data_IF_174590529966
#
_entry.id   IF_174590529966
#
_cell.length_a   1.000
_cell.length_b   1.000
_cell.length_c   1.000
_cell.angle_alpha   90.00
_cell.angle_beta   90.00
_cell.angle_gamma   90.00
#
_symmetry.space_group_name_H-M   'P 1'
#
loop_
_entity.id
_entity.type
_entity.pdbx_description
1 polymer ?
#
# COMPACT_ATOMS: atom_id res chain seq x y z
N UNK A 1 -18.62 -25.98 -6.13
CA UNK A 1 -18.55 -23.92 -5.40
C UNK A 1 -17.16 -23.09 -5.58
N UNK A 2 -16.62 -22.77 -6.59
CA UNK A 2 -15.70 -22.52 -7.22
C UNK A 2 -15.89 -20.86 -7.62
N UNK A 3 -16.27 -19.49 -6.56
CA UNK A 3 -16.10 -18.57 -6.57
C UNK A 3 -14.67 -18.17 -6.95
N UNK A 4 -13.98 -17.97 -7.65
CA UNK A 4 -12.69 -18.01 -7.96
C UNK A 4 -12.48 -16.46 -8.25
N UNK A 5 -11.56 -15.60 -7.49
CA UNK A 5 -11.15 -14.70 -7.70
C UNK A 5 -10.29 -14.50 -8.57
N UNK A 6 -10.19 -14.52 -9.88
CA UNK A 6 -9.35 -14.44 -10.96
C UNK A 6 -8.49 -12.93 -11.30
N UNK A 7 -7.25 -13.01 -11.19
CA UNK A 7 -6.62 -11.23 -11.76
C UNK A 7 -5.62 -12.14 -13.32
N UNK A 8 -5.82 -11.20 -14.05
CA UNK A 8 -5.58 -11.17 -15.40
C UNK A 8 -3.85 -11.25 -15.53
N UNK A 9 -2.97 -12.01 -15.56
CA UNK A 9 -1.21 -11.91 -15.61
C UNK A 9 -1.21 -11.47 -17.05
N UNK A 10 -0.55 -10.24 -17.22
CA UNK A 10 -0.35 -9.55 -18.34
C UNK A 10 1.19 -9.87 -18.66
N UNK A 11 1.04 -11.00 -18.43
CA UNK A 11 2.85 -11.85 -19.39
C UNK A 11 2.79 -12.41 -20.53
N UNK A 12 3.18 -11.95 -21.82
CA UNK A 12 3.39 -12.33 -22.76
C UNK A 12 1.59 -12.80 -23.91
N UNK A 13 1.18 -12.12 -24.15
CA UNK A 13 0.32 -11.90 -25.36
C UNK A 13 -0.84 -13.23 -25.32
N UNK A 14 -0.56 -14.14 -24.15
CA UNK A 14 -1.58 -15.15 -24.36
C UNK A 14 -1.89 -14.87 -22.36
N UNK A 15 -3.64 -14.12 -22.36
CA UNK A 15 -3.88 -14.18 -21.05
C UNK A 15 -4.51 -15.29 -20.56
N UNK A 16 -3.48 -15.77 -19.67
CA UNK A 16 -3.74 -17.24 -19.17
C UNK A 16 -4.05 -16.70 -17.47
N UNK A 17 -5.40 -16.71 -17.62
CA UNK A 17 -6.12 -16.63 -16.26
C UNK A 17 -5.81 -17.74 -15.00
N UNK A 18 -4.55 -17.11 -14.27
CA UNK A 18 -4.48 -17.84 -12.78
C UNK A 18 -5.35 -17.54 -11.02
N UNK A 19 -5.78 -18.36 -10.71
CA UNK A 19 -6.65 -19.02 -9.74
C UNK A 19 -5.90 -18.60 -8.26
N UNK A 20 -6.44 -17.45 -7.84
CA UNK A 20 -5.27 -17.26 -6.42
C UNK A 20 -5.57 -18.77 -5.02
N UNK A 21 -4.15 -18.42 -5.00
CA UNK A 21 -4.06 -19.75 -3.74
C UNK A 21 -5.23 -19.81 -2.71
N UNK A 22 -6.17 -20.03 -2.70
CA UNK A 22 -7.42 -20.34 -1.31
C UNK A 22 -6.69 -20.94 -0.31
N UNK A 23 -6.56 -20.70 1.00
CA UNK A 23 -6.10 -21.54 2.23
C UNK A 23 -7.53 -22.15 2.65
N UNK A 24 -7.70 -23.27 2.40
CA UNK A 24 -9.46 -24.22 3.12
C UNK A 24 -9.33 -24.10 5.08
N UNK A 25 -8.26 -23.70 5.22
CA UNK A 25 -7.94 -23.62 6.71
C UNK A 25 -7.56 -22.41 7.48
N UNK A 26 -8.86 -21.65 7.81
CA UNK A 26 -8.38 -20.42 8.59
C UNK A 26 -7.41 -20.22 9.76
N UNK A 27 -6.43 -19.15 9.54
CA UNK A 27 -5.68 -18.83 10.80
C UNK A 27 -6.65 -17.87 11.83
N UNK A 28 -6.89 -18.42 12.93
CA UNK A 28 -7.75 -18.09 13.88
C UNK A 28 -6.44 -17.22 14.48
N UNK A 29 -7.05 -15.42 14.79
CA UNK A 29 -6.80 -14.96 15.73
C UNK A 29 -7.26 -14.25 16.95
N UNK A 30 -6.69 -14.17 18.14
CA UNK A 30 -8.02 -13.68 19.17
C UNK A 30 -8.36 -12.45 18.91
N UNK A 31 -9.37 -12.34 19.48
CA UNK A 31 -10.18 -10.40 19.64
C UNK A 31 -8.99 -9.59 20.61
N UNK A 32 -7.91 -10.09 21.11
CA UNK A 32 -7.08 -8.70 21.91
C UNK A 32 -5.90 -9.21 20.84
N UNK A 33 -5.52 -9.62 20.14
CA UNK A 33 -4.71 -9.55 19.21
C UNK A 33 -5.16 -8.55 18.13
N UNK A 34 -6.47 -8.96 17.60
CA UNK A 34 -6.90 -8.24 16.99
C UNK A 34 -7.41 -6.74 16.80
N UNK A 35 -7.31 -6.42 18.39
CA UNK A 35 -7.38 -5.45 18.76
C UNK A 35 -6.19 -4.29 18.70
N UNK A 36 -5.13 -4.80 18.98
CA UNK A 36 -3.32 -4.58 18.87
C UNK A 36 -3.69 -4.46 17.59
N UNK A 37 -3.63 -5.45 16.53
CA UNK A 37 -3.52 -5.43 14.95
C UNK A 37 -3.91 -3.91 14.25
N UNK A 38 -5.16 -4.05 14.49
CA UNK A 38 -6.29 -2.72 13.78
C UNK A 38 -5.93 -1.39 14.30
N UNK A 39 -5.79 -1.37 15.78
CA UNK A 39 -5.39 0.26 16.00
C UNK A 39 -4.18 0.45 15.41
N UNK A 40 -2.84 -0.55 15.02
CA UNK A 40 -2.09 -0.63 14.46
C UNK A 40 -1.72 0.05 12.93
N UNK A 41 -2.64 -0.66 12.20
CA UNK A 41 -3.33 -0.35 11.00
C UNK A 41 -3.60 0.92 10.98
N UNK A 42 -4.82 1.25 11.62
CA UNK A 42 -5.36 2.61 11.48
C UNK A 42 -4.56 4.05 11.61
N UNK A 43 -3.60 3.67 12.60
CA UNK A 43 -2.38 4.56 13.12
C UNK A 43 -1.15 4.72 11.57
N UNK A 44 -0.91 3.54 11.61
CA UNK A 44 -0.12 3.92 9.71
C UNK A 44 -0.69 4.04 8.71
N UNK A 45 -2.29 4.13 8.56
CA UNK A 45 -2.87 4.17 7.50
C UNK A 45 -2.92 5.33 7.53
N UNK A 46 -3.34 6.38 8.18
CA UNK A 46 -3.56 7.58 9.28
C UNK A 46 -2.02 8.38 8.36
N UNK A 47 -1.29 8.23 9.07
CA UNK A 47 0.29 8.08 9.36
C UNK A 47 0.87 8.44 7.33
N UNK A 48 0.64 7.26 6.93
CA UNK A 48 0.85 7.02 5.32
C UNK A 48 0.30 8.12 4.68
N UNK A 49 -1.06 8.28 5.00
CA UNK A 49 -1.66 8.76 3.75
C UNK A 49 -0.99 10.79 4.25
N UNK A 50 -1.23 11.35 5.23
CA UNK A 50 -0.45 12.43 5.90
C UNK A 50 0.67 12.76 5.18
N UNK A 51 2.00 11.78 5.20
CA UNK A 51 2.94 11.12 4.48
C UNK A 51 2.93 11.81 3.00
N UNK A 52 1.97 10.98 2.50
CA UNK A 52 2.16 10.98 1.10
C UNK A 52 1.63 12.33 0.59
N UNK A 53 0.46 12.93 1.42
CA UNK A 53 -0.05 14.34 1.68
C UNK A 53 1.04 15.47 1.40
N UNK A 54 1.86 15.28 2.52
CA UNK A 54 3.20 16.08 2.14
C UNK A 54 3.95 16.17 1.15
N UNK A 55 4.66 14.80 0.91
CA UNK A 55 5.54 14.81 -0.18
C UNK A 55 4.82 15.12 -1.60
N UNK A 56 3.97 15.11 -1.87
CA UNK A 56 2.94 16.13 -2.74
C UNK A 56 2.64 17.36 -3.11
N UNK A 57 2.93 17.94 -1.81
CA UNK A 57 2.61 19.39 -1.55
C UNK A 57 3.50 20.31 -1.00
N UNK A 58 3.83 20.95 0.36
CA UNK A 58 4.60 21.20 0.76
C UNK A 58 6.10 20.75 1.73
N UNK A 59 5.95 19.70 1.43
CA UNK A 59 7.50 18.74 1.99
C UNK A 59 8.34 18.97 3.30
N UNK A 60 6.99 19.04 4.18
CA UNK A 60 7.86 20.03 5.28
C UNK A 60 8.49 18.81 5.97
N UNK A 61 8.08 17.82 5.69
CA UNK A 61 8.94 16.54 6.78
C UNK A 61 10.38 16.28 5.57
N UNK A 62 10.54 16.70 4.68
CA UNK A 62 11.66 17.04 4.26
C UNK A 62 12.55 18.64 4.77
N UNK A 63 11.83 19.52 4.67
CA UNK A 63 12.58 20.62 5.05
C UNK A 63 12.50 20.64 6.49
N UNK A 64 12.24 19.95 7.49
CA UNK A 64 12.20 19.24 8.65
C UNK A 64 13.55 18.31 9.33
N UNK A 65 13.90 18.00 7.77
CA UNK A 65 15.07 17.13 7.83
C UNK A 65 15.14 15.33 8.65
N UNK A 66 13.45 15.08 8.60
CA UNK A 66 13.47 13.82 9.18
C UNK A 66 13.42 13.20 8.20
N UNK A 67 13.16 13.32 6.53
CA UNK A 67 13.66 12.47 5.68
C UNK A 67 14.03 12.75 4.68
N UNK A 68 15.24 12.25 5.10
CA UNK A 68 16.32 12.76 3.46
C UNK A 68 15.23 12.96 2.07
N UNK A 69 16.13 13.75 1.20
CA UNK A 69 15.33 14.17 -0.13
C UNK A 69 15.51 12.84 -1.29
N UNK A 70 16.77 12.63 -0.97
CA UNK A 70 17.26 11.89 -2.03
C UNK A 70 16.20 10.42 -1.95
N UNK A 71 15.52 10.25 -0.91
CA UNK A 71 14.16 9.01 -0.41
C UNK A 71 13.13 9.19 -1.43
N UNK A 72 12.56 10.94 -1.33
CA UNK A 72 11.91 11.15 -2.24
C UNK A 72 11.82 11.37 -3.72
N UNK A 73 12.61 10.08 -4.53
CA UNK A 73 13.38 10.13 -5.43
C UNK A 73 12.25 10.50 -6.70
N UNK A 74 12.21 10.99 -7.77
CA UNK A 74 11.39 11.69 -9.17
C UNK A 74 10.54 10.65 -9.75
N UNK A 75 10.71 8.95 -9.49
CA UNK A 75 9.57 8.43 -9.79
C UNK A 75 8.02 8.56 -8.60
N UNK A 76 8.61 9.16 -7.54
CA UNK A 76 7.33 9.18 -6.74
C UNK A 76 6.71 10.86 -6.97
N UNK A 77 7.10 11.79 -7.71
CA UNK A 77 6.99 13.34 -8.15
C UNK A 77 6.89 13.35 -9.95
N UNK A 78 5.97 12.70 -10.23
CA UNK A 78 5.35 12.94 -11.94
C UNK A 78 5.09 14.56 -12.36
N UNK A 79 6.36 15.33 -13.10
CA UNK A 79 6.44 16.41 -13.16
C UNK A 79 5.11 16.81 -13.74
N UNK A 80 3.88 16.79 -13.79
CA UNK A 80 2.58 16.87 -14.32
C UNK A 80 1.86 17.74 -13.39
N UNK A 81 1.96 17.27 -11.79
CA UNK A 81 1.20 17.54 -10.44
C UNK A 81 1.62 19.11 -10.05
N UNK A 82 2.29 19.76 -10.60
CA UNK A 82 2.93 21.03 -10.37
C UNK A 82 2.34 21.77 -11.12
N UNK A 83 1.22 22.11 -11.07
CA UNK A 83 0.28 23.56 -11.79
C UNK A 83 0.47 24.53 -11.09
#
# INVERSE_FOLDING_TARGET
MNQGITFTVYSDNAGIERILPFDIIPRIITGKEWDHVEKGIQQRLKALNLFLKDIYNDQEIIKAGVIPAELAGPELIPPTICG
#
